data_IF_189024005423
#
_entry.id   IF_189024005423
#
_cell.length_a   1.000
_cell.length_b   1.000
_cell.length_c   1.000
_cell.angle_alpha   90.00
_cell.angle_beta   90.00
_cell.angle_gamma   90.00
#
_symmetry.space_group_name_H-M   'P 1'
#
loop_
_entity.id
_entity.type
_entity.pdbx_description
1 polymer ?
#
# COMPACT_ATOMS: atom_id res chain seq x y z
N UNK A 1 -10.36 18.61 9.69
CA UNK A 1 -9.55 18.40 8.59
C UNK A 1 -10.73 17.84 7.44
N UNK A 2 -10.66 17.66 6.21
CA UNK A 2 -11.15 16.62 5.47
C UNK A 2 -10.86 15.36 5.81
N UNK A 3 -11.97 14.21 5.63
CA UNK A 3 -11.14 12.69 5.47
C UNK A 3 -10.31 12.76 4.70
N UNK A 4 -9.73 11.00 4.80
CA UNK A 4 -8.66 10.84 3.63
C UNK A 4 -10.03 10.37 2.29
N UNK A 5 -11.01 9.88 2.81
CA UNK A 5 -12.05 9.31 1.43
C UNK A 5 -12.49 10.60 0.89
N UNK A 6 -12.59 11.26 1.83
CA UNK A 6 -13.26 13.06 0.95
C UNK A 6 -12.35 13.47 -0.12
N UNK A 7 -10.71 13.57 0.76
CA UNK A 7 -9.51 14.01 -0.46
C UNK A 7 -9.02 13.01 -1.66
N UNK A 8 -9.86 11.80 -1.27
CA UNK A 8 -9.23 10.77 -2.12
C UNK A 8 -10.48 10.91 -3.60
N UNK A 9 -11.41 11.19 -3.02
CA UNK A 9 -12.92 11.06 -3.91
C UNK A 9 -12.27 12.46 -5.05
N UNK A 10 -11.86 13.89 -3.98
CA UNK A 10 -11.57 15.03 -5.29
C UNK A 10 -10.40 14.56 -5.65
N UNK A 11 -9.45 13.89 -5.73
CA UNK A 11 -8.28 13.60 -6.29
C UNK A 11 -8.61 12.21 -7.74
N UNK A 12 -9.72 11.54 -7.18
CA UNK A 12 -10.45 10.89 -8.53
C UNK A 12 -11.59 11.17 -9.32
N UNK A 13 -12.31 12.34 -8.64
CA UNK A 13 -13.39 13.53 -9.50
C UNK A 13 -12.51 14.68 -10.48
N UNK A 14 -11.02 14.84 -10.09
CA UNK A 14 -10.36 15.78 -10.95
C UNK A 14 -9.26 15.25 -12.08
N UNK A 15 -9.28 13.62 -12.01
CA UNK A 15 -8.68 12.76 -13.04
C UNK A 15 -9.94 12.38 -13.47
N UNK A 16 -10.78 12.42 -13.01
CA UNK A 16 -12.29 11.62 -14.10
C UNK A 16 -12.62 13.24 -15.17
N UNK A 17 -12.94 14.63 -14.50
CA UNK A 17 -12.68 15.68 -15.64
C UNK A 17 -11.95 16.41 -16.08
N UNK A 18 -10.60 15.95 -15.47
CA UNK A 18 -9.34 16.40 -16.70
C UNK A 18 -8.57 15.35 -17.24
N UNK A 19 -8.47 14.51 -17.30
CA UNK A 19 -7.64 13.32 -18.45
C UNK A 19 -8.20 12.96 -19.30
N UNK A 20 -7.76 13.04 -20.05
CA UNK A 20 -8.21 12.82 -22.08
C UNK A 20 -9.11 11.21 -21.91
N UNK A 21 -10.21 11.19 -22.64
CA UNK A 21 -11.16 10.14 -22.39
C UNK A 21 -10.69 8.48 -22.39
N UNK A 22 -9.73 8.84 -23.80
CA UNK A 22 -8.99 7.31 -23.37
C UNK A 22 -8.42 6.83 -22.16
N UNK A 23 -7.63 7.68 -21.30
CA UNK A 23 -6.69 7.18 -20.35
C UNK A 23 -8.24 7.19 -19.47
N UNK A 24 -9.22 8.06 -18.77
CA UNK A 24 -10.19 8.12 -18.06
C UNK A 24 -10.90 6.62 -18.36
N UNK A 25 -11.15 6.06 -19.66
CA UNK A 25 -12.05 4.95 -19.81
C UNK A 25 -10.75 3.64 -19.68
N UNK A 26 -9.70 3.97 -19.47
CA UNK A 26 -8.62 2.90 -19.54
C UNK A 26 -8.63 2.47 -17.76
N UNK A 27 -8.43 3.59 -16.87
CA UNK A 27 -8.52 3.72 -15.54
C UNK A 27 -9.83 3.03 -15.14
N UNK A 28 -10.98 3.71 -15.49
CA UNK A 28 -12.16 3.05 -15.29
C UNK A 28 -12.17 0.74 -15.75
N UNK A 29 -11.95 1.00 -16.77
CA UNK A 29 -11.77 -0.39 -17.14
C UNK A 29 -11.04 -1.25 -16.36
N UNK A 30 -9.90 -0.34 -16.08
CA UNK A 30 -9.04 -1.59 -15.45
C UNK A 30 -9.43 -1.78 -13.82
N UNK A 31 -10.11 -0.70 -13.09
CA UNK A 31 -11.11 -0.80 -11.57
C UNK A 31 -11.95 -1.94 -11.98
N UNK A 32 -12.69 -1.75 -12.64
CA UNK A 32 -13.71 -2.66 -12.88
C UNK A 32 -13.49 -4.28 -13.32
N UNK A 33 -12.18 -4.33 -13.79
CA UNK A 33 -11.94 -5.96 -14.51
C UNK A 33 -10.81 -6.04 -12.98
N UNK A 34 -10.01 -5.73 -11.65
CA UNK A 34 -9.81 -5.82 -10.57
C UNK A 34 -10.92 -6.08 -10.13
N UNK A 35 -12.11 -5.55 -9.80
CA UNK A 35 -13.50 -5.80 -8.83
C UNK A 35 -13.30 -6.99 -9.16
N UNK A 36 -13.96 -7.46 -10.91
CA UNK A 36 -14.48 -8.45 -11.18
C UNK A 36 -13.56 -9.98 -11.12
N UNK A 37 -12.51 -9.59 -10.85
CA UNK A 37 -11.07 -10.82 -10.47
C UNK A 37 -10.34 -10.98 -9.80
N UNK A 38 -10.38 -9.75 -8.56
CA UNK A 38 -9.95 -10.11 -7.44
C UNK A 38 -10.25 -10.85 -7.13
N UNK A 39 -10.17 -12.31 -6.44
CA UNK A 39 -10.27 -13.63 -5.38
C UNK A 39 -9.97 -12.74 -3.90
N UNK A 40 -11.04 -12.46 -3.31
CA UNK A 40 -10.94 -11.91 -2.10
C UNK A 40 -11.04 -12.91 -0.98
N UNK A 41 -11.50 -14.08 -1.60
CA UNK A 41 -11.40 -15.22 -0.43
C UNK A 41 -9.59 -15.74 -0.14
N UNK A 42 -8.90 -15.49 -1.00
CA UNK A 42 -7.50 -15.67 -0.84
C UNK A 42 -6.69 -14.93 0.18
N UNK A 43 -7.40 -13.59 0.15
CA UNK A 43 -7.24 -12.89 1.22
C UNK A 43 -6.78 -13.29 2.56
N UNK A 44 -5.66 -12.43 2.92
CA UNK A 44 -4.90 -13.31 4.60
C UNK A 44 -6.23 -12.04 5.39
N UNK A 45 -6.78 -13.27 6.48
CA UNK A 45 -7.93 -13.09 6.80
C UNK A 45 -7.49 -13.24 8.59
N UNK A 46 -8.12 -12.20 9.68
CA UNK A 46 -8.66 -12.23 11.20
C UNK A 46 -8.08 -13.22 11.46
N UNK A 47 -7.65 -13.93 12.84
CA UNK A 47 -7.48 -14.48 13.41
C UNK A 47 -6.14 -15.48 13.03
N UNK A 48 -5.49 -15.01 11.73
CA UNK A 48 -4.55 -16.01 11.31
C UNK A 48 -2.99 -15.46 11.72
N UNK A 49 -2.10 -16.02 12.11
CA UNK A 49 -0.50 -15.85 12.30
C UNK A 49 -0.27 -14.94 10.61
N UNK A 50 0.64 -13.37 11.01
CA UNK A 50 1.26 -12.77 9.70
C UNK A 50 2.23 -14.04 9.05
N UNK A 51 2.13 -14.09 7.58
CA UNK A 51 3.66 -14.70 7.63
C UNK A 51 4.64 -14.07 7.80
N UNK A 52 5.65 -14.60 7.67
CA UNK A 52 7.09 -14.02 8.00
C UNK A 52 7.59 -13.52 6.83
N UNK A 53 8.48 -12.36 7.09
CA UNK A 53 9.11 -11.97 5.84
C UNK A 53 10.60 -11.11 6.59
N UNK A 54 11.50 -10.56 5.44
CA UNK A 54 12.62 -9.75 5.55
C UNK A 54 12.79 -9.27 4.31
N UNK A 55 12.51 -7.55 4.67
CA UNK A 55 12.32 -6.91 3.14
C UNK A 55 13.41 -5.77 3.79
N UNK A 56 14.39 -5.35 2.60
CA UNK A 56 15.20 -4.46 2.49
C UNK A 56 14.28 -2.96 2.90
N UNK A 57 14.47 -1.91 3.54
CA UNK A 57 14.00 -0.78 3.74
C UNK A 57 14.68 0.31 2.91
N UNK A 58 14.24 1.99 2.46
CA UNK A 58 14.98 2.38 1.92
C UNK A 58 16.50 3.06 1.88
N UNK A 59 16.60 2.40 3.18
CA UNK A 59 18.23 2.38 3.27
C UNK A 59 18.94 0.67 2.48
N UNK A 60 18.56 0.01 2.45
CA UNK A 60 19.05 -0.91 1.69
C UNK A 60 19.17 -2.22 3.35
N UNK A 61 18.80 -1.82 4.27
CA UNK A 61 18.52 -2.49 5.79
C UNK A 61 17.33 -3.57 5.72
N UNK A 62 17.48 -4.56 5.81
CA UNK A 62 16.58 -5.74 6.43
C UNK A 62 15.93 -5.77 7.30
N UNK A 63 14.21 -5.42 7.44
CA UNK A 63 13.52 -5.57 8.49
C UNK A 63 12.75 -7.06 8.12
N UNK A 64 12.40 -7.52 9.51
CA UNK A 64 12.08 -8.44 9.52
C UNK A 64 10.54 -8.19 10.59
N UNK A 65 9.65 -9.16 10.27
CA UNK A 65 8.47 -9.31 10.67
C UNK A 65 8.81 -9.16 11.93
N UNK A 66 9.31 -10.50 12.49
CA UNK A 66 9.37 -10.69 13.91
C UNK A 66 10.29 -9.19 14.86
N UNK A 67 11.22 -8.80 14.24
CA UNK A 67 11.87 -7.95 14.78
C UNK A 67 10.79 -6.35 14.82
N UNK A 68 9.72 -6.32 14.31
CA UNK A 68 8.06 -5.48 14.18
C UNK A 68 7.43 -5.66 15.13
N UNK A 69 7.18 -7.11 15.42
CA UNK A 69 6.05 -7.21 16.29
C UNK A 69 6.71 -7.48 17.73
N UNK A 70 8.19 -7.49 18.13
CA UNK A 70 8.93 -7.82 18.81
C UNK A 70 8.71 -5.85 20.03
N UNK A 71 9.05 -5.40 19.26
CA UNK A 71 8.25 -3.39 19.67
C UNK A 71 6.96 -3.30 20.17
N UNK A 72 5.73 -4.42 19.55
CA UNK A 72 4.55 -3.92 19.58
C UNK A 72 3.79 -3.95 18.73
N UNK A 73 2.12 -3.69 18.42
CA UNK A 73 1.22 -4.08 17.49
C UNK A 73 1.83 -3.37 16.23
N UNK A 74 1.73 -4.04 15.33
CA UNK A 74 2.12 -3.16 14.09
C UNK A 74 1.17 -2.90 12.71
N UNK A 75 1.47 -1.37 12.34
CA UNK A 75 0.09 -1.46 11.20
C UNK A 75 0.70 -1.24 9.84
N UNK A 76 0.40 -2.42 9.02
CA UNK A 76 1.58 -2.69 7.69
C UNK A 76 0.48 -2.45 6.65
N UNK A 77 0.90 -1.18 6.16
CA UNK A 77 0.06 -0.64 4.26
C UNK A 77 1.11 -0.76 2.91
N UNK A 78 0.20 -1.57 2.45
CA UNK A 78 0.13 -2.03 0.74
C UNK A 78 0.18 -1.14 -0.03
N UNK A 79 1.24 -0.38 -0.87
CA UNK A 79 0.40 0.16 -1.52
C UNK A 79 1.29 0.09 -3.45
N UNK A 80 0.86 1.06 -4.79
CA UNK A 80 1.17 0.82 -5.53
C UNK A 80 2.87 1.21 -6.03
N UNK A 81 3.14 1.66 -5.30
CA UNK A 81 4.20 3.02 -5.92
C UNK A 81 4.08 4.43 -5.56
N UNK A 82 5.27 5.05 -5.58
CA UNK A 82 5.70 6.32 -5.11
C UNK A 82 4.97 7.38 -6.37
N UNK A 83 5.02 6.59 -7.56
CA UNK A 83 4.37 7.32 -8.61
C UNK A 83 2.53 7.47 -8.74
N UNK A 84 1.95 6.73 -7.43
CA UNK A 84 0.47 6.69 -7.54
C UNK A 84 0.41 7.99 -6.57
N UNK A 85 -0.92 9.39 -7.25
CA UNK A 85 -1.28 10.18 -6.27
C UNK A 85 -2.03 9.33 -4.77
N UNK A 86 -2.90 8.57 -5.30
CA UNK A 86 -3.63 7.59 -4.40
C UNK A 86 -2.77 7.74 -2.89
N UNK A 87 -1.66 6.54 -3.88
CA UNK A 87 -0.67 6.26 -2.37
C UNK A 87 0.02 7.32 -1.57
N UNK A 88 0.43 8.33 -1.77
CA UNK A 88 0.97 9.28 -1.96
C UNK A 88 -0.06 10.10 -0.46
N UNK A 89 -1.35 10.32 -0.97
CA UNK A 89 -1.87 10.57 -0.21
C UNK A 89 -2.71 9.84 1.14
N UNK A 90 -2.51 8.98 0.90
CA UNK A 90 -2.81 7.68 1.79
C UNK A 90 -1.32 7.61 3.20
N UNK A 91 -0.22 7.75 2.43
CA UNK A 91 0.78 7.49 3.09
C UNK A 91 1.41 8.95 3.76
N UNK A 92 1.06 10.39 3.11
CA UNK A 92 0.91 11.38 4.14
C UNK A 92 -0.23 11.43 5.53
N UNK A 93 -0.98 10.63 5.09
CA UNK A 93 -2.72 10.94 6.08
C UNK A 93 -1.81 10.13 7.25
N UNK A 94 -1.44 9.31 7.04
CA UNK A 94 -0.80 8.54 8.16
C UNK A 94 0.16 8.89 8.69
N UNK A 95 0.97 9.51 7.85
CA UNK A 95 2.42 10.40 8.09
C UNK A 95 1.60 11.61 9.47
N UNK A 96 0.55 11.89 9.29
CA UNK A 96 0.19 13.33 10.01
C UNK A 96 -0.65 12.23 11.65
N UNK A 97 -1.15 11.57 11.22
CA UNK A 97 -1.55 10.92 12.40
C UNK A 97 -0.28 9.76 13.48
N UNK A 98 0.51 9.82 13.01
CA UNK A 98 2.05 8.99 13.31
C UNK A 98 2.42 8.92 15.03
N UNK A 99 2.26 10.05 15.05
CA UNK A 99 2.43 10.81 16.98
C UNK A 99 1.00 9.91 17.62
N UNK A 100 0.23 9.49 17.20
CA UNK A 100 -1.39 8.94 17.93
C UNK A 100 -0.99 7.18 18.08
N UNK A 101 -0.80 6.55 16.46
CA UNK A 101 -0.15 5.25 16.30
C UNK A 101 1.04 5.26 17.38
N UNK A 102 2.02 5.81 17.43
CA UNK A 102 3.19 5.80 18.65
C UNK A 102 2.67 6.20 19.81
N UNK A 103 2.16 6.82 20.27
CA UNK A 103 1.25 6.54 21.49
C UNK A 103 0.94 5.94 21.48
N UNK A 104 0.07 4.72 21.01
CA UNK A 104 -0.41 3.58 21.24
C UNK A 104 0.14 2.07 20.85
N UNK A 105 1.78 2.65 21.15
CA UNK A 105 3.41 1.85 20.70
C UNK A 105 2.75 0.51 19.53
N UNK A 106 2.10 1.21 18.38
CA UNK A 106 2.00 0.44 17.00
C UNK A 106 2.82 1.59 16.78
N UNK A 107 4.11 0.39 15.76
CA UNK A 107 5.28 0.49 14.31
C UNK A 107 4.17 0.61 13.18
N UNK A 108 3.88 1.59 12.59
CA UNK A 108 3.54 1.69 11.54
C UNK A 108 4.70 1.46 10.21
N UNK A 109 4.68 0.62 9.40
CA UNK A 109 4.99 0.02 7.69
C UNK A 109 4.19 0.46 6.29
N UNK A 110 4.87 1.44 5.37
CA UNK A 110 4.47 0.55 4.45
C UNK A 110 5.59 -0.07 3.20
N UNK A 111 4.86 -0.89 2.54
CA UNK A 111 5.32 -1.94 1.25
C UNK A 111 4.69 -2.02 0.23
N UNK A 112 5.72 -1.70 -0.79
CA UNK A 112 5.50 -1.79 -2.17
C UNK A 112 6.39 -2.45 -2.87
N UNK A 113 5.92 -3.00 -3.86
CA UNK A 113 6.96 -3.52 -5.00
C UNK A 113 8.60 -2.98 -5.51
N UNK A 114 8.49 -1.97 -5.42
CA UNK A 114 9.15 -0.78 -5.84
C UNK A 114 10.58 -1.32 -5.32
N UNK A 115 11.75 -1.00 -6.17
CA UNK A 115 13.02 -1.31 -5.73
C UNK A 115 13.56 0.01 -4.86
N UNK A 116 14.27 -0.95 -3.25
CA UNK A 116 14.81 0.81 -2.97
C UNK A 116 15.58 1.67 -3.89
N UNK A 117 14.87 2.56 -3.69
CA UNK A 117 15.03 3.78 -4.76
C UNK A 117 16.34 4.15 -3.74
N UNK A 118 18.04 4.05 -4.18
CA UNK A 118 19.08 4.23 -3.44
C UNK A 118 19.52 5.70 -3.60
N UNK A 119 19.05 6.64 -5.21
CA UNK A 119 19.23 7.90 -5.17
C UNK A 119 18.77 8.38 -4.23
N UNK A 120 17.62 8.31 -3.75
CA UNK A 120 16.71 9.92 -3.03
C UNK A 120 18.27 9.76 -1.86
N UNK A 121 18.14 11.12 -1.52
CA UNK A 121 19.04 12.05 -0.03
C UNK A 121 18.43 11.53 0.69
N UNK A 122 19.21 11.17 1.87
CA UNK A 122 18.95 10.91 3.21
C UNK A 122 17.35 11.55 3.33
N UNK A 123 17.16 13.12 3.51
CA UNK A 123 16.24 14.10 3.37
C UNK A 123 14.92 13.83 2.97
N UNK A 124 15.16 13.17 1.51
CA UNK A 124 14.21 12.61 0.42
C UNK A 124 13.16 11.34 0.97
N UNK A 125 14.18 10.66 1.73
CA UNK A 125 14.14 9.19 2.70
C UNK A 125 13.19 9.69 3.75
N UNK A 126 13.05 10.95 4.42
CA UNK A 126 12.96 11.33 5.53
C UNK A 126 11.41 11.94 5.87
N UNK A 127 11.26 12.23 4.42
CA UNK A 127 9.14 12.91 4.56
C UNK A 127 8.97 12.17 4.87
N UNK A 128 8.52 10.62 5.38
CA UNK A 128 8.00 9.58 6.46
C UNK A 128 8.56 8.61 7.49
N UNK A 129 8.46 9.06 8.08
CA UNK A 129 8.85 8.63 9.48
C UNK A 129 8.78 7.62 10.27
N UNK A 130 8.65 6.63 9.45
CA UNK A 130 7.98 5.11 9.11
C UNK A 130 8.73 4.48 8.25
N UNK A 131 9.14 3.06 8.72
CA UNK A 131 9.99 2.30 7.45
C UNK A 131 8.89 2.05 6.43
N UNK A 132 9.30 2.43 5.55
CA UNK A 132 9.30 2.27 3.58
C UNK A 132 10.00 0.90 3.68
N UNK A 133 9.40 -0.15 3.47
CA UNK A 133 9.95 -1.63 2.84
C UNK A 133 9.77 -1.93 1.00
N UNK A 134 10.43 -2.38 0.81
CA UNK A 134 10.46 -3.14 -0.86
C UNK A 134 10.32 -4.53 -1.23
N UNK A 135 8.95 -4.92 -1.12
CA UNK A 135 8.65 -6.60 -1.39
C UNK A 135 9.08 -6.87 -2.75
N UNK A 136 10.15 -6.84 -3.37
CA UNK A 136 10.49 -7.12 -4.78
C UNK A 136 10.36 -8.41 -5.62
N UNK A 137 9.30 -8.40 -5.98
CA UNK A 137 8.55 -9.44 -7.06
C UNK A 137 6.99 -9.33 -6.47
N UNK A 138 6.62 -8.87 -5.43
CA UNK A 138 5.44 -9.16 -4.36
C UNK A 138 5.45 -10.26 -4.22
N UNK A 139 6.43 -10.81 -3.43
CA UNK A 139 7.03 -12.03 -2.67
C UNK A 139 5.67 -11.97 -1.59
N UNK A 140 5.88 -11.19 -0.78
CA UNK A 140 5.24 -11.15 0.76
C UNK A 140 3.64 -10.95 0.34
N UNK A 141 3.38 -9.85 -0.67
CA UNK A 141 1.82 -9.50 -1.05
C UNK A 141 1.21 -10.80 -1.74
N UNK A 142 2.19 -11.79 -2.41
CA UNK A 142 1.89 -12.92 -2.77
C UNK A 142 0.99 -13.94 -1.37
N UNK A 143 1.99 -14.14 -1.01
CA UNK A 143 1.82 -15.00 0.38
C UNK A 143 0.30 -14.30 0.90
N UNK A 144 0.01 -12.70 0.80
CA UNK A 144 -1.31 -12.60 1.54
C UNK A 144 -2.37 -12.74 0.46
N UNK A 145 -2.43 -13.08 -0.61
CA UNK A 145 -3.07 -13.36 -1.24
C UNK A 145 -3.74 -11.60 -2.12
N UNK A 146 -3.01 -11.01 -2.38
CA UNK A 146 -2.95 -9.56 -2.38
C UNK A 146 -2.62 -8.62 -3.59
N UNK A 147 -1.70 -9.75 -4.22
CA UNK A 147 -1.39 -9.56 -5.19
C UNK A 147 -1.60 -9.92 -6.63
N UNK A 148 -1.68 -8.76 -7.74
CA UNK A 148 -2.40 -9.16 -8.61
C UNK A 148 -1.82 -8.21 -10.22
N UNK A 149 -1.75 -9.00 -10.77
CA UNK A 149 -1.33 -8.39 -12.65
C UNK A 149 -2.35 -8.01 -13.28
N UNK A 150 -1.76 -6.63 -13.40
CA UNK A 150 -2.54 -5.24 -14.34
C UNK A 150 -2.82 -5.80 -14.89
N UNK A 151 -4.36 -5.16 -15.90
CA UNK A 151 -4.59 -5.35 -17.33
C UNK A 151 -3.75 -4.86 -18.33
N UNK A 152 -3.50 -5.48 -19.65
CA UNK A 152 -3.23 -5.28 -20.28
C UNK A 152 -4.02 -3.81 -20.84
N UNK A 153 -5.28 -3.61 -21.10
CA UNK A 153 -6.01 -1.98 -20.81
C UNK A 153 -5.58 -1.10 -19.94
N UNK A 154 -4.94 -1.26 -18.83
CA UNK A 154 -4.23 0.18 -18.49
C UNK A 154 -2.40 0.05 -18.87
N UNK A 155 -1.23 -0.32 -19.61
CA UNK A 155 -1.05 0.18 -19.95
C UNK A 155 -0.05 1.71 -20.89
N UNK A 156 -1.83 2.08 -21.79
CA UNK A 156 -1.67 3.43 -22.48
C UNK A 156 -1.90 4.23 -20.99
N UNK A 157 -2.16 4.31 -19.93
CA UNK A 157 -2.04 5.10 -18.60
C UNK A 157 -0.68 5.00 -18.07
N UNK A 158 -0.12 4.07 -18.17
CA UNK A 158 1.62 4.57 -17.42
C UNK A 158 2.36 4.30 -18.60
N UNK A 159 1.78 4.54 -19.87
CA UNK A 159 2.81 4.95 -21.01
C UNK A 159 2.76 6.35 -20.85
N UNK A 160 1.28 7.21 -20.37
CA UNK A 160 0.67 8.23 -20.47
C UNK A 160 1.46 8.88 -19.51
N UNK A 161 1.60 8.26 -18.15
CA UNK A 161 2.52 9.20 -17.50
C UNK A 161 3.98 8.76 -17.10
N UNK A 162 4.72 7.76 -18.43
CA UNK A 162 5.55 7.28 -18.14
C UNK A 162 6.21 6.84 -17.22
N UNK A 163 5.44 6.11 -16.47
CA UNK A 163 5.21 4.66 -15.26
C UNK A 163 5.55 3.23 -16.03
N UNK A 164 7.36 3.39 -15.32
CA UNK A 164 7.49 1.87 -16.38
C UNK A 164 8.05 1.02 -15.05
N UNK A 165 6.88 0.07 -14.78
CA UNK A 165 6.42 -1.07 -13.43
C UNK A 165 7.71 -2.04 -13.51
N UNK A 166 8.46 -2.18 -14.89
CA UNK A 166 9.48 -3.36 -15.11
C UNK A 166 10.66 -2.42 -14.46
N UNK A 167 10.80 -1.65 -14.73
CA UNK A 167 12.80 -0.79 -14.40
C UNK A 167 12.05 -0.31 -12.98
N UNK A 168 10.74 -0.07 -12.39
CA UNK A 168 10.30 0.39 -10.90
C UNK A 168 10.58 -0.66 -10.50
N UNK A 169 10.04 -1.87 -10.33
CA UNK A 169 10.39 -2.89 -9.31
C UNK A 169 10.90 -4.44 -9.73
N UNK A 170 12.19 -3.80 -10.74
CA UNK A 170 12.72 -4.26 -10.90
C UNK A 170 12.40 -6.08 -11.64
N UNK A 171 11.28 -6.75 -12.41
CA UNK A 171 10.77 -7.70 -12.49
C UNK A 171 9.55 -7.24 -13.72
N UNK A 172 9.41 -8.28 -14.58
CA UNK A 172 8.40 -8.18 -15.91
C UNK A 172 6.91 -8.71 -15.40
N UNK A 173 6.44 -9.10 -13.96
CA UNK A 173 5.10 -9.41 -14.21
C UNK A 173 4.19 -8.97 -14.45
N UNK A 174 4.68 -7.54 -14.29
CA UNK A 174 3.45 -6.54 -14.27
C UNK A 174 2.79 -6.42 -13.33
N UNK A 175 2.72 -7.07 -12.16
CA UNK A 175 1.89 -7.18 -11.05
C UNK A 175 1.99 -6.41 -9.60
N UNK A 176 0.67 -5.85 -9.70
CA UNK A 176 1.18 -4.30 -8.37
C UNK A 176 0.27 -4.98 -7.11
N UNK A 177 0.58 -4.80 -5.89
CA UNK A 177 -0.13 -5.01 -4.91
C UNK A 177 -1.66 -4.36 -4.71
N UNK A 178 -2.65 -5.10 -4.60
CA UNK A 178 -4.11 -4.14 -4.25
C UNK A 178 -3.87 -3.95 -2.73
N UNK A 179 -3.95 -2.56 -3.18
CA UNK A 179 -4.18 -1.61 -1.70
C UNK A 179 -4.92 -1.89 -0.38
N UNK A 180 -3.56 -2.38 0.77
CA UNK A 180 -4.26 -3.38 1.68
C UNK A 180 -3.86 -2.94 2.97
N UNK A 181 -4.46 -2.62 4.22
CA UNK A 181 -4.34 -2.29 5.38
C UNK A 181 -4.49 -3.53 6.57
N UNK A 182 -2.86 -4.03 7.34
CA UNK A 182 -3.50 -5.16 8.43
C UNK A 182 -3.30 -4.46 9.57
N UNK A 183 -3.53 -4.79 10.39
CA UNK A 183 -3.30 -4.76 12.24
C UNK A 183 -2.78 -6.39 12.57
N UNK A 184 -1.60 -6.27 13.06
CA UNK A 184 -1.33 -7.23 13.49
C UNK A 184 -0.97 -7.08 15.02
N UNK A 185 -1.06 -7.51 15.66
CA UNK A 185 -1.00 -7.33 17.51
C UNK A 185 0.49 -8.32 17.91
N UNK A 186 1.11 -8.11 18.90
CA UNK A 186 2.10 -8.29 19.59
C UNK A 186 2.67 -9.55 19.59
N UNK A 187 1.47 -10.64 19.45
CA UNK A 187 1.63 -12.06 19.27
C UNK A 187 1.49 -12.67 18.12
N UNK A 188 1.68 -11.53 16.80
CA UNK A 188 2.07 -11.63 15.48
C UNK A 188 0.26 -12.28 15.00
N UNK A 189 -0.37 -11.87 15.18
CA UNK A 189 -1.95 -12.56 14.89
C UNK A 189 -2.50 -10.97 13.81
N UNK A 190 -3.26 -11.77 12.85
CA UNK A 190 -3.48 -10.48 12.14
C UNK A 190 -4.95 -10.10 12.80
N UNK A 191 -5.24 -9.41 13.22
CA UNK A 191 -6.43 -8.54 13.72
C UNK A 191 -7.28 -7.95 12.90
N UNK A 192 -7.19 -7.13 12.28
CA UNK A 192 -8.28 -6.45 11.11
C UNK A 192 -7.47 -6.07 9.79
N UNK A 193 -8.15 -6.47 8.85
CA UNK A 193 -7.84 -6.76 7.12
C UNK A 193 -8.60 -5.44 6.67
N UNK A 194 -8.41 -4.71 5.58
CA UNK A 194 -8.94 -3.79 4.80
C UNK A 194 -8.30 -4.06 3.18
N UNK A 195 -9.06 -4.90 1.98
CA UNK A 195 -8.52 -4.47 1.08
C UNK A 195 -9.84 -3.94 -0.17
N UNK A 196 -8.78 -3.48 -1.35
CA UNK A 196 -9.87 -2.75 -2.07
C UNK A 196 -9.68 -2.86 -3.39
N UNK A 197 -9.92 -3.92 -4.32
CA UNK A 197 -9.64 -3.55 -5.42
C UNK A 197 -9.79 -1.92 -6.09
N UNK A 198 -10.58 -1.43 -5.71
CA UNK A 198 -10.52 0.02 -6.04
C UNK A 198 -9.55 0.08 -5.59
N UNK A 199 -8.56 1.00 -6.32
CA UNK A 199 -6.87 1.49 -5.65
C UNK A 199 -7.16 2.63 -5.26
N UNK A 200 -8.70 3.45 -5.95
CA UNK A 200 -8.42 4.68 -5.27
C UNK A 200 -9.29 4.65 -3.68
N UNK A 201 -9.31 3.44 -3.22
CA UNK A 201 -10.18 3.75 -1.56
C UNK A 201 -9.06 3.19 -0.95
N UNK A 202 -9.12 3.83 0.29
CA UNK A 202 -7.97 3.89 1.79
C UNK A 202 -8.88 3.48 2.88
N UNK A 203 -7.87 2.79 4.10
CA UNK A 203 -8.42 2.50 5.16
C UNK A 203 -7.96 4.04 5.61
N UNK A 204 -9.38 5.03 6.24
CA UNK A 204 -9.04 5.66 7.16
C UNK A 204 -8.38 6.13 8.28
N UNK A 205 -7.20 6.67 8.76
CA UNK A 205 -6.49 6.74 10.08
C UNK A 205 -7.47 6.39 10.94
N UNK A 206 -8.45 7.65 10.97
CA UNK A 206 -9.00 7.15 12.49
C UNK A 206 -9.34 5.71 12.55
N UNK A 207 -10.26 5.08 11.47
CA UNK A 207 -11.00 3.38 11.92
C UNK A 207 -9.33 2.80 12.27
N UNK A 208 -8.60 3.32 11.48
CA UNK A 208 -7.07 2.08 11.74
C UNK A 208 -7.06 2.27 13.19
N UNK A 209 -7.04 3.55 14.13
CA UNK A 209 -6.62 3.96 15.72
C UNK A 209 -7.65 3.42 16.26
N UNK A 210 -9.21 3.09 15.48
CA UNK A 210 -10.48 2.57 16.64
C UNK A 210 -10.00 0.89 16.74
N UNK A 211 -9.56 0.19 15.70
CA UNK A 211 -8.99 -1.04 15.47
C UNK A 211 -8.34 -1.13 16.56
N UNK A 212 -7.00 -0.11 16.56
CA UNK A 212 -5.98 -0.05 17.85
C UNK A 212 -6.56 -0.49 19.33
N UNK A 213 -7.19 0.77 19.28
CA UNK A 213 -7.88 0.76 20.43
C UNK A 213 -8.81 -0.67 20.91
N UNK A 214 -9.17 -1.08 20.27
CA UNK A 214 -9.51 -3.07 20.21
C UNK A 214 -8.85 -3.74 20.07
N UNK A 215 -7.45 -3.77 20.32
CA UNK A 215 -6.67 -4.98 20.68
C UNK A 215 -6.47 -5.51 21.90
#
# INVERSE_FOLDING_TARGET
MATLAAQLSTIAEGVKQNAPAPIANAISESIEGLKATFDKSAVIKPGTPLPSFKLPNALGKDVTSESLIAKGPVLITFYRGDWCPFCNLALRSLQQHLDQFHAKGVTVVAISPELPNTSLSTTEKNELKFEVLSDVGNKFARQLGICWEQPESVKPVFDAFSIDLKTRNGDDSYALPVPTTLLVDSKGIVRNVHTDPDYMQRLEPSTALEWIDAL
#
